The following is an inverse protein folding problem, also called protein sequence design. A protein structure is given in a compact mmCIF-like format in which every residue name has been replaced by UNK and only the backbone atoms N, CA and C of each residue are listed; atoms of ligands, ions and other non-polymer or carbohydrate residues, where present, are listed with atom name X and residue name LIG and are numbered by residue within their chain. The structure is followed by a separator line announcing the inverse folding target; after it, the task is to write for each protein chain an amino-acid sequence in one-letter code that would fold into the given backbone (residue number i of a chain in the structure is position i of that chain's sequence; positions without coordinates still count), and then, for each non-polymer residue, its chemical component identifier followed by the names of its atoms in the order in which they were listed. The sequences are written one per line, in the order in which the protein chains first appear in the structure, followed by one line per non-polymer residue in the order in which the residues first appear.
data_IF_450606362026
#
_entry.id   IF_450606362026
#
_cell.length_a   1.000
_cell.length_b   1.000
_cell.length_c   1.000
_cell.angle_alpha   90.00
_cell.angle_beta   90.00
_cell.angle_gamma   90.00
#
_symmetry.space_group_name_H-M   'P 1'
#
loop_
_entity.id
_entity.type
_entity.pdbx_description
1 polymer ?
#
# COMPACT_ATOMS: atom_id res chain seq x y z
N UNK A 1 15.19 20.33 16.39
CA UNK A 1 14.31 19.25 15.97
C UNK A 1 15.44 18.21 17.49
N UNK A 2 14.92 17.32 17.97
CA UNK A 2 15.67 16.84 18.93
C UNK A 2 15.81 15.10 18.26
N UNK A 3 16.57 14.39 19.19
CA UNK A 3 16.65 12.88 18.60
C UNK A 3 15.52 11.84 18.79
N UNK A 4 14.81 12.34 19.47
CA UNK A 4 13.88 11.43 20.06
C UNK A 4 12.54 12.04 19.17
N UNK A 5 12.28 12.98 18.89
CA UNK A 5 11.58 13.80 17.70
C UNK A 5 11.50 12.91 16.62
N UNK A 6 12.56 12.77 16.01
CA UNK A 6 13.50 12.39 14.43
C UNK A 6 13.02 10.48 14.70
N UNK A 7 13.04 10.06 15.88
CA UNK A 7 13.36 9.19 16.15
C UNK A 7 11.38 7.97 15.68
N UNK A 8 10.81 9.24 16.39
CA UNK A 8 9.22 8.99 16.46
C UNK A 8 8.64 9.06 15.43
N UNK A 9 9.11 9.93 14.05
CA UNK A 9 8.83 10.06 13.01
C UNK A 9 9.04 9.70 11.99
N UNK A 10 10.08 8.58 12.34
CA UNK A 10 10.56 7.64 11.60
C UNK A 10 10.08 6.05 11.61
N UNK A 11 9.24 6.18 12.81
CA UNK A 11 8.38 5.42 13.34
C UNK A 11 7.22 4.70 12.96
N UNK A 12 6.37 6.41 12.18
CA UNK A 12 5.00 6.46 11.73
C UNK A 12 5.33 6.97 10.38
N UNK A 13 5.98 6.50 9.72
CA UNK A 13 6.12 6.66 8.32
C UNK A 13 5.15 5.60 7.24
N UNK A 14 4.87 5.87 6.73
CA UNK A 14 3.77 4.83 5.97
C UNK A 14 4.82 4.12 5.02
N UNK A 15 4.68 2.86 4.72
CA UNK A 15 5.47 2.10 4.22
C UNK A 15 4.62 0.96 3.10
N UNK A 16 5.38 0.37 1.84
CA UNK A 16 5.10 0.06 0.55
C UNK A 16 5.82 -1.37 0.58
N UNK A 17 5.20 -2.21 -0.11
CA UNK A 17 6.28 -3.33 -1.16
C UNK A 17 5.38 -4.22 -2.07
N UNK A 18 5.90 -4.75 -3.00
CA UNK A 18 5.29 -6.07 -3.19
C UNK A 18 5.33 -6.96 -2.49
N UNK A 19 4.46 -7.79 -2.41
CA UNK A 19 3.97 -8.74 -1.22
C UNK A 19 3.97 -10.12 -1.98
N UNK A 20 4.02 -10.25 -3.31
CA UNK A 20 3.74 -11.56 -4.14
C UNK A 20 5.02 -11.94 -4.13
N UNK A 21 4.98 -13.56 -4.29
CA UNK A 21 6.44 -14.53 -3.95
C UNK A 21 6.71 -13.99 -6.02
N UNK A 22 7.62 -14.08 -6.35
CA UNK A 22 8.20 -13.87 -7.53
C UNK A 22 7.93 -15.19 -8.30
N UNK A 23 7.51 -14.65 -9.74
CA UNK A 23 7.39 -15.84 -10.71
C UNK A 23 6.24 -16.43 -10.88
N UNK A 24 5.47 -16.20 -10.29
CA UNK A 24 4.00 -17.13 -9.82
C UNK A 24 2.80 -16.24 -10.59
N UNK A 25 2.11 -16.57 -11.00
CA UNK A 25 0.71 -16.60 -11.16
C UNK A 25 0.60 -15.50 -12.17
N UNK A 26 -0.46 -15.04 -12.23
CA UNK A 26 -0.75 -13.37 -12.90
C UNK A 26 -1.34 -12.27 -12.03
N UNK A 27 -1.32 -12.89 -10.21
CA UNK A 27 -1.49 -11.80 -9.67
C UNK A 27 -0.49 -10.87 -8.60
N UNK A 28 -0.52 -9.83 -8.90
CA UNK A 28 0.72 -8.90 -8.19
C UNK A 28 0.03 -8.25 -7.24
N UNK A 29 0.12 -8.51 -5.57
CA UNK A 29 -0.05 -7.95 -4.18
C UNK A 29 0.81 -6.36 -4.27
N UNK A 30 0.06 -5.19 -4.04
CA UNK A 30 0.65 -4.33 -3.26
C UNK A 30 0.41 -4.33 -1.74
N UNK A 31 1.21 -4.27 -0.92
CA UNK A 31 0.89 -3.88 0.39
C UNK A 31 1.47 -2.77 0.91
N UNK A 32 0.24 -1.70 1.62
CA UNK A 32 0.53 -0.29 2.07
C UNK A 32 -0.11 -0.40 3.45
N UNK A 33 1.25 0.31 4.53
CA UNK A 33 0.74 0.17 5.95
C UNK A 33 1.36 1.53 6.50
N UNK A 34 0.59 2.33 6.95
CA UNK A 34 1.13 3.50 7.94
C UNK A 34 -0.33 4.32 8.15
N UNK A 35 0.07 5.52 8.48
CA UNK A 35 -0.74 6.55 8.85
C UNK A 35 -1.13 7.53 7.77
N UNK A 36 -0.13 7.06 6.43
CA UNK A 36 -0.98 7.76 5.11
C UNK A 36 -1.66 7.31 4.22
N UNK A 37 -2.07 6.22 4.57
CA UNK A 37 -2.89 5.06 3.59
C UNK A 37 -3.90 5.62 3.60
N UNK A 38 -5.37 6.23 4.19
CA UNK A 38 -6.21 6.53 3.72
C UNK A 38 -6.15 7.89 2.67
N UNK A 39 -5.07 8.95 2.52
CA UNK A 39 -4.89 9.67 2.02
C UNK A 39 -3.94 9.03 0.54
N UNK A 40 -3.67 7.81 0.78
CA UNK A 40 -3.20 7.40 -0.09
C UNK A 40 -4.36 6.49 -1.09
N UNK A 41 -4.95 6.19 -0.19
CA UNK A 41 -6.13 5.11 -1.30
C UNK A 41 -7.39 5.95 -1.84
N UNK A 42 -7.31 7.09 -1.58
CA UNK A 42 -8.30 8.18 -1.64
C UNK A 42 -7.73 8.32 -3.01
N UNK A 43 -6.33 9.02 -3.18
CA UNK A 43 -5.98 9.59 -4.52
C UNK A 43 -5.38 8.73 -5.53
N UNK A 44 -5.14 6.94 -5.11
CA UNK A 44 -4.93 5.79 -5.94
C UNK A 44 -5.97 5.26 -6.62
N UNK A 45 -7.44 5.57 -5.93
CA UNK A 45 -8.49 4.89 -6.37
C UNK A 45 -9.61 5.39 -6.47
N UNK A 46 -9.60 6.84 -5.83
CA UNK A 46 -10.56 7.97 -6.30
C UNK A 46 -11.89 8.03 -5.05
N UNK A 47 -11.70 6.86 -3.80
CA UNK A 47 -12.29 6.95 -2.76
C UNK A 47 -11.54 5.38 -2.23
N UNK A 48 -12.07 5.26 -0.70
CA UNK A 48 -11.15 4.57 0.51
C UNK A 48 -12.43 3.46 0.35
N UNK A 49 -12.34 2.24 -0.13
CA UNK A 49 -13.19 1.30 0.13
C UNK A 49 -13.56 1.04 2.04
N UNK A 50 -14.54 0.21 1.55
CA UNK A 50 -15.23 0.30 3.02
C UNK A 50 -14.32 -0.79 3.68
N UNK A 51 -13.96 -0.47 5.18
CA UNK A 51 -13.20 -1.41 5.62
C UNK A 51 -13.22 -3.26 5.28
N UNK A 52 -12.45 -3.78 5.23
CA UNK A 52 -12.53 -5.57 5.10
C UNK A 52 -13.68 -5.96 3.92
N UNK A 53 -13.99 -4.76 3.38
CA UNK A 53 -14.62 -5.43 1.71
C UNK A 53 -13.70 -5.37 1.15
N UNK A 54 -13.36 -5.92 -0.05
CA UNK A 54 -13.19 -6.28 -1.14
C UNK A 54 -13.72 -5.36 -2.30
N UNK A 55 -13.01 -4.65 -3.03
CA UNK A 55 -13.80 -3.59 -3.73
C UNK A 55 -12.77 -3.59 -5.45
N UNK A 56 -13.55 -4.57 -6.41
CA UNK A 56 -13.03 -4.31 -7.95
C UNK A 56 -13.02 -2.79 -8.37
N UNK A 57 -11.79 -2.09 -8.48
CA UNK A 57 -11.47 -0.47 -8.73
C UNK A 57 -9.86 -1.04 -9.78
N UNK A 58 -10.57 0.23 -10.14
CA UNK A 58 -9.04 1.06 -11.36
C UNK A 58 -8.20 1.86 -10.53
N UNK A 59 -6.69 1.19 -10.74
CA UNK A 59 -6.16 1.85 -9.57
C UNK A 59 -5.25 2.95 -10.72
N UNK A 60 -5.11 4.36 -10.44
CA UNK A 60 -4.89 5.74 -11.09
C UNK A 60 -3.45 6.24 -11.18
N UNK A 61 -2.95 6.26 -11.92
CA UNK A 61 -1.63 7.12 -12.37
C UNK A 61 -1.98 8.52 -12.07
N UNK A 62 -1.03 9.59 -11.87
CA UNK A 62 -1.19 10.76 -11.76
C UNK A 62 -2.24 11.85 -12.29
N UNK A 63 -2.07 11.10 -13.92
CA UNK A 63 -3.16 11.82 -14.76
C UNK A 63 -4.26 11.76 -15.26
N UNK A 64 -4.95 10.43 -13.72
CA UNK A 64 -5.83 9.86 -13.62
C UNK A 64 -5.86 8.38 -14.73
N UNK A 65 -5.51 8.53 -15.38
CA UNK A 65 -5.57 7.05 -16.16
C UNK A 65 -4.92 5.69 -15.37
N UNK A 66 -5.83 4.69 -15.93
CA UNK A 66 -5.88 3.03 -15.25
C UNK A 66 -4.27 2.50 -15.88
N UNK A 67 -3.83 2.25 -13.86
CA UNK A 67 -2.07 1.69 -14.48
C UNK A 67 -2.99 0.12 -14.62
N UNK A 68 -3.79 -0.21 -13.52
CA UNK A 68 -4.08 -1.55 -13.76
C UNK A 68 -5.46 -1.49 -13.13
N UNK A 69 -6.34 -2.94 -13.07
CA UNK A 69 -7.82 -2.95 -12.48
C UNK A 69 -7.74 -4.43 -11.27
N UNK A 70 -8.14 -4.29 -10.39
CA UNK A 70 -7.95 -5.18 -9.15
C UNK A 70 -9.10 -4.73 -7.94
N UNK A 71 -8.30 -6.08 -7.18
CA UNK A 71 -8.95 -6.11 -6.21
C UNK A 71 -8.58 -5.15 -4.58
N UNK A 72 -9.11 -4.16 -4.54
CA UNK A 72 -8.67 -3.15 -2.52
C UNK A 72 -9.27 -3.53 -1.75
N UNK A 73 -8.29 -3.70 -1.12
CA UNK A 73 -8.97 -4.00 0.54
C UNK A 73 -8.55 -3.29 1.75
N UNK A 74 -9.41 -2.37 2.27
CA UNK A 74 -9.11 -1.77 3.21
C UNK A 74 -8.86 -2.18 4.82
N UNK A 75 -8.29 -2.21 5.71
CA UNK A 75 -7.96 -2.61 6.68
C UNK A 75 -7.68 -1.67 7.58
N UNK A 76 -8.79 -1.24 8.54
CA UNK A 76 -8.67 0.11 9.31
C UNK A 76 -7.88 -0.21 10.90
N UNK A 77 -6.88 0.44 11.18
CA UNK A 77 -6.41 0.55 12.75
C UNK A 77 -7.30 0.10 13.45
N UNK A 78 -7.38 -0.86 14.69
CA UNK A 78 -5.81 -1.14 14.82
C UNK A 78 -6.23 -3.27 14.33
N UNK A 79 -7.10 -3.28 13.70
CA UNK A 79 -7.77 -4.88 13.06
C UNK A 79 -7.31 -4.54 11.61
N UNK A 80 -6.05 -5.07 11.60
CA UNK A 80 -4.96 -5.15 10.64
C UNK A 80 -4.07 -6.21 10.93
N UNK A 81 -3.01 -6.39 9.75
CA UNK A 81 -2.03 -6.91 10.18
C UNK A 81 -0.80 -6.69 11.28
N UNK A 82 -0.39 -5.49 10.69
CA UNK A 82 0.53 -4.90 11.39
C UNK A 82 -0.11 -3.55 12.66
N UNK A 83 -1.20 -3.61 13.25
CA UNK A 83 -2.10 -2.61 13.71
C UNK A 83 -2.37 -0.91 13.20
N UNK A 84 -1.91 -0.89 12.18
CA UNK A 84 -1.65 0.33 11.79
C UNK A 84 -2.81 0.15 10.72
N UNK A 85 -3.06 1.47 9.63
CA UNK A 85 -4.18 1.11 8.68
C UNK A 85 -3.31 0.46 7.67
N UNK A 86 -3.93 -0.53 6.74
CA UNK A 86 -3.44 -1.11 5.80
C UNK A 86 -4.24 -1.12 4.28
N UNK A 87 -3.55 -1.18 3.60
CA UNK A 87 -4.51 -1.48 2.08
C UNK A 87 -3.68 -2.25 1.35
N UNK A 88 -4.43 -3.18 1.06
CA UNK A 88 -3.98 -4.15 -0.36
C UNK A 88 -4.73 -4.17 -1.48
N UNK A 89 -3.55 -3.98 -2.63
CA UNK A 89 -4.12 -3.72 -4.21
C UNK A 89 -3.60 -5.01 -4.53
N UNK A 90 -4.72 -6.03 -5.15
CA UNK A 90 -4.35 -7.28 -5.94
C UNK A 90 -4.29 -6.51 -7.69
N UNK A 91 -3.74 -6.74 -7.91
CA UNK A 91 -3.65 -6.56 -9.66
C UNK A 91 -3.27 -7.95 -10.62
N UNK A 92 -3.17 -7.49 -11.84
CA UNK A 92 -3.53 -8.59 -12.77
C UNK A 92 -2.29 -8.48 -13.81
N UNK A 93 -1.28 -7.12 -13.71
CA UNK A 93 -0.48 -6.62 -14.49
C UNK A 93 0.68 -7.41 -15.00
N UNK A 94 1.37 -8.50 -13.92
CA UNK A 94 2.54 -9.12 -13.88
C UNK A 94 3.41 -7.95 -13.53
N UNK A 95 4.90 -8.05 -13.55
CA UNK A 95 6.14 -7.33 -12.83
C UNK A 95 6.16 -6.20 -12.84
N UNK A 96 6.17 -5.75 -14.16
CA UNK A 96 6.22 -4.52 -15.10
C UNK A 96 5.23 -3.20 -14.15
N UNK A 97 3.93 -4.28 -14.53
CA UNK A 97 2.47 -3.10 -14.03
C UNK A 97 2.60 -2.85 -12.40
N UNK A 98 3.23 -4.03 -11.70
CA UNK A 98 3.25 -4.22 -10.06
C UNK A 98 4.24 -3.06 -9.70
N UNK A 99 5.05 -3.11 -10.82
CA UNK A 99 6.59 -2.18 -10.17
C UNK A 99 6.27 -0.76 -10.54
N UNK A 100 5.44 -0.38 -11.19
CA UNK A 100 4.68 0.77 -11.85
C UNK A 100 3.79 1.08 -10.82
N UNK A 101 2.88 0.29 -10.63
CA UNK A 101 1.61 1.02 -9.26
C UNK A 101 2.53 0.94 -7.74
N UNK A 102 3.63 0.06 -7.53
CA UNK A 102 4.32 0.41 -6.47
C UNK A 102 4.84 1.70 -6.72
N UNK A 103 5.63 2.14 -7.57
CA UNK A 103 6.38 3.84 -8.11
C UNK A 103 5.47 4.79 -7.72
N UNK A 104 3.58 4.44 -8.38
CA UNK A 104 2.84 5.72 -7.87
C UNK A 104 2.36 5.29 -6.49
N UNK A 105 2.76 4.55 -5.90
CA UNK A 105 2.24 4.71 -4.59
C UNK A 105 3.41 5.32 -3.79
N UNK A 106 4.66 4.87 -3.99
CA UNK A 106 5.69 6.02 -3.37
C UNK A 106 5.64 7.44 -3.67
N UNK A 107 5.41 7.89 -4.84
CA UNK A 107 5.03 9.46 -5.51
C UNK A 107 3.58 9.68 -4.33
N UNK A 108 3.12 9.05 -4.09
CA UNK A 108 1.70 9.61 -3.06
C UNK A 108 2.08 9.58 -1.46
N UNK A 109 3.13 9.18 -1.39
CA UNK A 109 3.80 9.50 0.60
C UNK A 109 4.33 8.18 0.89
N UNK A 110 4.60 7.04 0.67
CA UNK A 110 4.80 5.66 1.01
C UNK A 110 5.93 5.81 0.35
N UNK A 111 7.08 5.17 1.65
CA UNK A 111 8.21 4.70 1.45
C UNK A 111 8.64 3.48 1.27
N UNK A 112 9.23 2.91 0.45
CA UNK A 112 9.66 1.38 0.11
C UNK A 112 10.10 0.61 1.11
N UNK A 113 9.39 -0.63 1.73
CA UNK A 113 9.88 -1.04 3.22
C UNK A 113 11.08 -1.78 3.08
N UNK A 114 11.79 -2.09 4.17
CA UNK A 114 12.60 -2.84 4.24
C UNK A 114 12.21 -4.16 4.37
N UNK A 115 13.63 -5.54 4.06
CA UNK A 115 12.67 -6.83 3.98
C UNK A 115 12.53 -7.63 5.40
N UNK A 116 11.27 -7.83 5.70
CA UNK A 116 10.55 -7.58 6.89
C UNK A 116 9.63 -7.02 7.54
N UNK A 117 9.98 -5.55 7.03
CA UNK A 117 9.29 -4.59 7.82
C UNK A 117 7.64 -4.81 8.54
N UNK A 118 7.08 -5.16 7.23
CA UNK A 118 5.59 -5.43 8.03
C UNK A 118 5.85 -6.54 9.17
N UNK A 119 6.39 -7.27 8.99
CA UNK A 119 6.29 -8.37 10.27
C UNK A 119 7.40 -7.80 11.63
N UNK A 120 8.05 -6.75 11.39
CA UNK A 120 8.66 -5.97 12.61
C UNK A 120 7.37 -5.18 13.13
N UNK A 121 6.58 -4.57 12.18
CA UNK A 121 5.65 -3.49 12.46
C UNK A 121 4.32 -4.36 13.42
N UNK A 122 4.44 -5.72 12.75
CA UNK A 122 3.36 -6.48 13.64
C UNK A 122 3.57 -7.23 14.97
N UNK A 123 4.81 -7.07 15.05
CA UNK A 123 5.66 -7.84 16.30
C UNK A 123 6.50 -6.92 17.07
#
# INVERSE_FOLDING_TARGET
MNHFETQVNQAIDTIAAVATPHGRGGIAVIRISGPSVQTIGKDLLGHLPKTRYAEYLSFLAADRTTIDEGLAIYFQAPNSFTGEDVLELQGHGGPVIANCLLQRVLQLGARLARPGEFSERAF
#
